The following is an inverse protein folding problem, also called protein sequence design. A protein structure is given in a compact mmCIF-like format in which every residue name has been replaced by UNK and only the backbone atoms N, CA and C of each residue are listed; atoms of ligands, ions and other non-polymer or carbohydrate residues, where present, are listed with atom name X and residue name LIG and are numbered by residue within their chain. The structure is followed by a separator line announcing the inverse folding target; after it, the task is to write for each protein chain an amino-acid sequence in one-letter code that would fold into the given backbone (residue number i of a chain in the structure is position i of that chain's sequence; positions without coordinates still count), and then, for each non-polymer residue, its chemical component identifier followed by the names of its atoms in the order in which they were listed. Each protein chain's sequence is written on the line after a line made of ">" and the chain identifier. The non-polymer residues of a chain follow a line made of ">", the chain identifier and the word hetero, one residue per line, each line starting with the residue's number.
data_IF_078722213466
#
_entry.id   IF_078722213466
#
_cell.length_a   1.000
_cell.length_b   1.000
_cell.length_c   1.000
_cell.angle_alpha   90.00
_cell.angle_beta   90.00
_cell.angle_gamma   90.00
#
_symmetry.space_group_name_H-M   'P 1'
#
loop_
_entity.id
_entity.type
_entity.pdbx_description
1 polymer ?
#
# COMPACT_ATOMS: atom_id res chain seq x y z
N UNK A 1 5.77 -49.20 61.16
CA UNK A 1 5.35 -48.78 60.24
C UNK A 1 3.67 -48.10 60.24
N UNK A 2 3.89 -46.97 60.08
CA UNK A 2 1.95 -46.69 59.97
C UNK A 2 2.58 -46.48 58.34
N UNK A 3 1.03 -46.79 57.86
CA UNK A 3 0.97 -46.50 56.46
C UNK A 3 0.05 -44.91 56.24
N UNK A 4 0.10 -44.57 55.67
CA UNK A 4 -0.40 -43.23 54.82
C UNK A 4 -1.23 -43.30 54.06
N UNK A 5 -2.53 -43.59 54.80
CA UNK A 5 -3.32 -42.82 53.55
C UNK A 5 -4.30 -41.71 53.22
N UNK A 6 -4.61 -41.54 51.81
CA UNK A 6 -4.85 -40.21 51.12
C UNK A 6 -6.65 -40.37 51.28
N UNK A 7 -6.54 -38.36 51.48
CA UNK A 7 -8.10 -38.31 52.05
C UNK A 7 -9.04 -39.23 50.97
N UNK A 8 -9.75 -39.74 50.24
CA UNK A 8 -10.52 -39.81 49.30
C UNK A 8 -11.80 -38.64 49.54
N UNK A 9 -11.62 -38.46 48.09
CA UNK A 9 -12.57 -37.02 47.30
C UNK A 9 -14.03 -37.46 48.38
N UNK A 10 -14.28 -36.43 49.41
CA UNK A 10 -15.88 -36.58 49.99
C UNK A 10 -16.36 -35.62 48.16
N UNK A 11 -17.45 -36.12 47.66
CA UNK A 11 -18.02 -35.23 46.81
C UNK A 11 -18.75 -34.36 46.93
N UNK A 12 -18.68 -33.71 47.98
CA UNK A 12 -19.10 -32.30 48.40
C UNK A 12 -18.71 -31.31 47.38
N UNK A 13 -19.27 -30.92 45.70
CA UNK A 13 -19.06 -30.13 45.01
C UNK A 13 -19.08 -28.52 45.69
N UNK A 14 -18.11 -28.08 46.10
CA UNK A 14 -17.70 -26.63 46.74
C UNK A 14 -18.52 -25.17 45.46
N UNK A 15 -19.34 -24.92 45.93
CA UNK A 15 -19.97 -23.97 44.74
C UNK A 15 -19.21 -22.96 44.46
N UNK A 16 -18.32 -22.96 43.07
CA UNK A 16 -17.41 -21.86 42.47
C UNK A 16 -18.40 -21.03 42.13
N UNK A 17 -18.07 -19.52 43.23
CA UNK A 17 -18.79 -18.32 42.66
C UNK A 17 -18.51 -18.30 40.84
N UNK A 18 -18.70 -18.12 40.16
CA UNK A 18 -17.78 -17.37 39.24
C UNK A 18 -18.26 -16.16 38.91
N UNK A 19 -17.24 -15.26 39.22
CA UNK A 19 -17.61 -13.52 38.91
C UNK A 19 -17.44 -13.37 37.54
N UNK A 20 -18.17 -12.98 36.55
CA UNK A 20 -18.14 -12.15 35.39
C UNK A 20 -17.20 -11.20 35.48
N UNK A 21 -16.30 -10.94 34.69
CA UNK A 21 -15.30 -10.22 34.14
C UNK A 21 -15.83 -9.40 33.96
N UNK A 22 -16.21 -8.19 34.40
CA UNK A 22 -16.86 -6.73 33.49
C UNK A 22 -15.82 -6.40 32.09
N UNK A 23 -16.95 -6.55 31.08
CA UNK A 23 -16.84 -6.59 29.82
C UNK A 23 -15.66 -5.22 29.61
N UNK A 24 -14.72 -4.96 29.04
CA UNK A 24 -13.83 -3.72 28.77
C UNK A 24 -14.90 -2.82 27.70
N UNK A 25 -15.37 -1.80 28.13
CA UNK A 25 -17.09 -0.79 27.52
C UNK A 25 -16.09 0.17 26.52
N UNK A 26 -14.72 -0.07 27.12
CA UNK A 26 -13.88 0.91 25.73
C UNK A 26 -13.43 0.94 25.03
N UNK A 27 -13.56 -0.56 24.09
CA UNK A 27 -13.23 -0.68 23.11
C UNK A 27 -14.02 -0.85 22.16
N UNK A 28 -15.17 -0.18 22.50
CA UNK A 28 -16.22 -0.48 21.38
C UNK A 28 -16.11 1.26 21.20
N UNK A 29 -15.17 1.56 19.43
CA UNK A 29 -15.66 2.34 18.53
C UNK A 29 -16.53 2.40 18.21
N UNK A 30 -17.45 2.96 18.43
CA UNK A 30 -18.73 3.19 17.19
C UNK A 30 -18.89 3.17 15.79
N UNK A 31 -19.04 2.11 15.13
CA UNK A 31 -18.50 2.21 13.60
C UNK A 31 -19.02 3.44 13.12
N UNK A 32 -18.24 3.94 12.61
CA UNK A 32 -18.60 5.23 11.72
C UNK A 32 -19.60 4.87 10.45
N UNK A 33 -21.19 5.48 10.80
CA UNK A 33 -21.67 5.78 10.04
C UNK A 33 -21.14 6.59 9.03
N UNK A 34 -20.42 5.31 7.66
CA UNK A 34 -20.56 5.93 6.44
C UNK A 34 -21.66 6.67 5.87
N UNK A 35 -22.33 8.07 6.08
CA UNK A 35 -23.01 8.82 5.98
C UNK A 35 -23.85 7.73 4.29
N UNK A 36 -24.20 6.50 3.94
CA UNK A 36 -24.74 5.87 2.83
C UNK A 36 -25.23 7.50 1.89
N UNK A 37 -24.68 8.70 1.24
CA UNK A 37 -25.41 9.43 0.62
C UNK A 37 -26.07 7.21 -0.62
N UNK A 38 -27.72 7.39 -0.20
CA UNK A 38 -28.25 7.07 -0.79
C UNK A 38 -28.29 7.24 -2.16
N UNK A 39 -28.21 6.84 -3.43
CA UNK A 39 -28.32 6.62 -4.99
C UNK A 39 -29.57 8.22 -5.06
N UNK A 40 -29.13 8.77 -6.82
CA UNK A 40 -29.97 9.73 -7.26
C UNK A 40 -29.29 10.98 -6.81
N UNK A 41 -27.64 10.97 -7.62
CA UNK A 41 -27.56 12.15 -8.27
C UNK A 41 -25.89 11.24 -9.37
N UNK A 42 -26.36 11.44 -10.39
CA UNK A 42 -25.65 11.00 -11.61
C UNK A 42 -25.26 12.47 -11.60
N UNK A 43 -24.15 12.79 -11.60
CA UNK A 43 -23.61 14.28 -11.83
C UNK A 43 -23.60 14.20 -12.71
N UNK A 44 -24.16 15.20 -13.38
CA UNK A 44 -24.24 15.68 -14.67
C UNK A 44 -23.02 15.97 -14.79
N UNK A 45 -22.47 15.23 -16.30
CA UNK A 45 -20.89 14.90 -15.96
C UNK A 45 -20.78 15.87 -17.38
N UNK A 46 -19.73 17.02 -17.23
CA UNK A 46 -19.16 17.96 -17.87
C UNK A 46 -19.01 17.17 -19.38
N UNK A 47 -19.28 17.59 -20.37
CA UNK A 47 -19.09 16.90 -21.64
C UNK A 47 -17.61 16.30 -21.54
N UNK A 48 -16.78 17.36 -21.33
CA UNK A 48 -15.30 16.67 -20.89
C UNK A 48 -15.06 15.21 -19.92
N UNK A 49 -16.16 15.19 -19.24
CA UNK A 49 -15.33 14.32 -18.05
C UNK A 49 -16.71 13.14 -19.32
N UNK A 50 -17.48 12.96 -19.82
CA UNK A 50 -17.73 12.00 -20.63
C UNK A 50 -17.27 11.05 -21.39
N UNK A 51 -16.33 12.33 -22.57
CA UNK A 51 -15.52 11.89 -23.80
C UNK A 51 -14.27 11.04 -22.33
N UNK A 52 -14.00 11.43 -21.07
CA UNK A 52 -12.88 11.18 -20.61
C UNK A 52 -13.20 9.50 -20.38
N UNK A 53 -14.64 9.49 -20.24
CA UNK A 53 -15.21 7.91 -19.74
C UNK A 53 -15.04 7.17 -20.60
N UNK A 54 -16.06 7.97 -21.31
CA UNK A 54 -15.83 6.77 -22.79
C UNK A 54 -14.68 6.31 -23.15
N UNK A 55 -13.52 7.73 -23.44
CA UNK A 55 -12.31 7.08 -24.05
C UNK A 55 -11.57 5.87 -23.03
N UNK A 56 -11.65 5.98 -21.72
CA UNK A 56 -10.91 4.92 -20.40
C UNK A 56 -12.14 3.26 -21.03
N UNK A 57 -13.12 3.63 -21.07
CA UNK A 57 -14.23 2.72 -21.47
C UNK A 57 -14.01 1.58 -22.82
N UNK A 58 -13.66 2.24 -23.70
CA UNK A 58 -13.20 2.02 -25.10
C UNK A 58 -11.96 1.42 -25.19
N UNK A 59 -10.81 1.91 -24.19
CA UNK A 59 -9.56 1.72 -24.45
C UNK A 59 -9.50 0.49 -23.46
N UNK A 60 -10.18 0.42 -22.09
CA UNK A 60 -10.74 -1.30 -21.18
C UNK A 60 -11.27 -2.14 -22.27
N UNK A 61 -11.96 -1.69 -23.11
CA UNK A 61 -12.42 -3.01 -24.21
C UNK A 61 -11.79 -3.41 -25.02
N UNK A 62 -10.82 -2.97 -26.16
CA UNK A 62 -9.68 -2.56 -26.99
C UNK A 62 -8.76 -3.73 -25.93
N UNK A 63 -8.54 -3.60 -25.01
CA UNK A 63 -7.17 -4.28 -23.90
C UNK A 63 -7.97 -6.32 -24.00
N UNK A 64 -9.61 -5.85 -22.94
CA UNK A 64 -10.30 -7.47 -23.10
C UNK A 64 -10.28 -7.53 -24.63
N UNK A 65 -10.44 -7.17 -25.57
CA UNK A 65 -10.76 -7.67 -26.72
C UNK A 65 -8.87 -8.44 -26.87
N UNK A 66 -8.25 -7.67 -27.06
CA UNK A 66 -6.95 -8.53 -27.22
C UNK A 66 -6.47 -9.50 -25.99
N UNK A 67 -7.04 -9.58 -24.75
CA UNK A 67 -6.84 -10.23 -23.57
C UNK A 67 -7.57 -11.75 -23.79
N UNK A 68 -8.55 -11.71 -24.52
CA UNK A 68 -10.10 -12.63 -25.13
C UNK A 68 -9.32 -14.15 -25.49
N UNK A 69 -7.98 -13.92 -26.59
CA UNK A 69 -7.27 -14.78 -27.03
C UNK A 69 -6.37 -15.50 -26.36
N UNK A 70 -5.82 -14.61 -25.18
CA UNK A 70 -4.96 -15.25 -24.36
C UNK A 70 -5.61 -16.80 -23.51
N UNK A 71 -4.50 -17.64 -23.71
CA UNK A 71 -4.52 -18.88 -23.43
C UNK A 71 -3.87 -19.38 -22.33
N UNK A 72 -3.93 -20.46 -21.20
CA UNK A 72 -3.05 -20.45 -20.09
C UNK A 72 -2.40 -19.63 -19.35
N UNK A 73 -1.42 -19.96 -19.21
CA UNK A 73 -0.33 -19.04 -18.27
C UNK A 73 -0.83 -17.11 -18.51
N UNK A 74 -0.26 -16.93 -19.53
CA UNK A 74 -0.79 -15.36 -19.80
C UNK A 74 -2.37 -14.91 -19.49
N UNK A 75 -3.64 -15.95 -19.40
CA UNK A 75 -5.27 -14.80 -19.15
C UNK A 75 -4.95 -15.21 -17.51
N UNK A 76 -4.04 -16.01 -16.94
CA UNK A 76 -3.67 -16.76 -15.47
C UNK A 76 -3.61 -14.97 -14.79
N UNK A 77 -2.22 -14.42 -15.81
CA UNK A 77 -1.52 -13.59 -15.25
C UNK A 77 -1.68 -12.40 -15.78
N UNK A 78 -2.93 -12.24 -16.72
CA UNK A 78 -3.47 -11.15 -16.91
C UNK A 78 -4.55 -11.03 -16.01
N UNK A 79 -5.71 -12.24 -15.54
CA UNK A 79 -6.49 -12.11 -14.47
C UNK A 79 -6.01 -11.77 -13.24
N UNK A 80 -4.89 -12.18 -12.92
CA UNK A 80 -4.17 -11.54 -10.94
C UNK A 80 -3.77 -10.15 -11.47
N UNK A 81 -3.58 -9.63 -12.64
CA UNK A 81 -3.50 -8.43 -12.46
C UNK A 81 -4.63 -7.34 -12.90
N UNK A 82 -5.71 -7.83 -13.09
CA UNK A 82 -6.95 -7.14 -12.91
C UNK A 82 -7.35 -6.95 -11.75
N UNK A 83 -7.35 -8.49 -10.84
CA UNK A 83 -7.17 -7.97 -9.47
C UNK A 83 -6.76 -7.21 -8.74
N UNK A 84 -5.53 -6.93 -9.21
CA UNK A 84 -4.94 -5.95 -8.41
C UNK A 84 -5.05 -4.66 -8.92
N UNK A 85 -5.37 -4.28 -9.70
CA UNK A 85 -5.81 -3.11 -10.40
C UNK A 85 -7.47 -3.22 -9.83
N UNK A 86 -8.17 -3.89 -9.38
CA UNK A 86 -9.31 -3.61 -8.92
C UNK A 86 -9.14 -3.58 -7.41
N UNK A 87 -8.09 -3.24 -6.54
CA UNK A 87 -8.04 -3.47 -4.87
C UNK A 87 -7.85 -4.43 -4.67
N UNK A 88 -7.75 -5.62 -5.14
CA UNK A 88 -7.16 -7.07 -4.94
C UNK A 88 -5.32 -6.76 -4.31
N UNK A 89 -5.59 -7.90 -3.37
CA UNK A 89 -3.83 -8.09 -2.90
C UNK A 89 -3.06 -8.89 -3.89
N UNK A 90 -2.09 -7.81 -4.04
CA UNK A 90 -0.84 -8.50 -5.29
C UNK A 90 -0.50 -9.55 -4.63
N UNK A 91 -0.37 -10.90 -5.61
CA UNK A 91 0.38 -12.09 -5.11
C UNK A 91 1.88 -11.84 -4.68
N UNK A 92 2.19 -12.76 -3.46
CA UNK A 92 3.35 -13.03 -2.52
C UNK A 92 4.26 -13.37 -3.66
N UNK A 93 5.42 -12.83 -3.92
CA UNK A 93 5.95 -13.14 -4.08
C UNK A 93 7.38 -14.76 -2.94
N UNK A 94 7.42 -15.52 -3.86
CA UNK A 94 7.85 -16.51 -3.06
C UNK A 94 9.51 -16.47 -2.26
N UNK A 95 9.62 -16.81 -1.20
CA UNK A 95 10.99 -16.53 -0.46
C UNK A 95 12.21 -16.81 -1.64
N UNK A 96 12.60 -16.15 -1.80
CA UNK A 96 14.52 -15.49 -2.34
C UNK A 96 15.14 -15.64 -1.50
N UNK A 97 16.78 -16.02 -1.20
CA UNK A 97 17.61 -15.92 -0.72
C UNK A 97 18.11 -14.55 -1.09
N UNK A 98 18.79 -13.89 0.06
CA UNK A 98 18.97 -12.49 -0.44
C UNK A 98 20.08 -11.85 -1.51
N UNK A 99 20.75 -12.75 -1.78
CA UNK A 99 22.03 -12.70 -2.64
C UNK A 99 21.53 -12.92 -4.25
N UNK A 100 20.29 -14.31 -3.94
CA UNK A 100 19.52 -14.01 -5.66
C UNK A 100 18.74 -13.00 -5.81
N UNK A 101 17.93 -12.52 -5.14
CA UNK A 101 16.92 -11.71 -5.35
C UNK A 101 17.71 -10.59 -5.36
N UNK A 102 18.80 -9.86 -5.02
CA UNK A 102 19.64 -8.93 -5.59
C UNK A 102 20.53 -9.22 -6.61
N UNK A 103 20.44 -10.35 -7.15
CA UNK A 103 21.31 -11.03 -8.60
C UNK A 103 20.19 -10.59 -9.44
N UNK A 104 19.10 -10.69 -9.16
CA UNK A 104 17.43 -11.00 -10.11
C UNK A 104 17.06 -8.97 -10.60
N UNK A 105 16.95 -8.30 -9.04
CA UNK A 105 17.00 -7.24 -9.12
C UNK A 105 18.08 -6.38 -10.06
N UNK A 106 19.74 -6.31 -9.44
CA UNK A 106 20.23 -5.93 -10.40
C UNK A 106 20.26 -5.76 -11.93
N UNK A 107 20.28 -7.08 -12.72
CA UNK A 107 19.99 -7.74 -14.03
C UNK A 107 18.61 -6.71 -14.40
N UNK A 108 17.38 -6.75 -14.20
CA UNK A 108 16.14 -6.51 -14.29
C UNK A 108 16.44 -4.95 -14.58
N UNK A 109 17.14 -3.95 -13.13
CA UNK A 109 17.55 -2.77 -13.55
C UNK A 109 18.22 -2.61 -14.70
N UNK A 110 19.26 -3.37 -15.05
CA UNK A 110 20.44 -3.20 -16.22
C UNK A 110 19.71 -3.48 -17.82
N UNK A 111 18.95 -4.19 -17.98
CA UNK A 111 17.70 -4.95 -18.89
C UNK A 111 17.12 -3.22 -19.31
N UNK A 112 16.45 -2.61 -17.99
CA UNK A 112 15.11 -1.71 -18.17
C UNK A 112 16.28 -0.30 -18.66
N UNK A 113 17.63 0.10 -18.46
CA UNK A 113 18.20 0.75 -18.64
C UNK A 113 18.74 1.08 -20.54
N UNK A 114 19.59 -0.75 -20.65
CA UNK A 114 19.48 -0.64 -22.34
C UNK A 114 18.29 -1.17 -23.09
N UNK A 115 17.11 -0.96 -22.22
CA UNK A 115 15.93 -0.99 -23.20
C UNK A 115 15.47 1.12 -23.38
N UNK A 116 15.64 1.32 -22.11
CA UNK A 116 15.58 2.74 -22.54
C UNK A 116 16.83 3.68 -23.20
N UNK A 117 17.82 2.98 -23.02
CA UNK A 117 19.07 3.89 -24.24
C UNK A 117 18.89 3.35 -25.34
N UNK A 118 18.09 2.33 -25.68
CA UNK A 118 18.28 1.75 -27.42
C UNK A 118 16.94 2.49 -28.10
N UNK A 119 16.10 2.57 -26.36
CA UNK A 119 14.82 3.63 -27.62
C UNK A 119 14.69 5.00 -27.54
N UNK A 120 15.98 5.61 -26.20
CA UNK A 120 16.37 7.42 -26.56
C UNK A 120 17.31 7.73 -27.31
N UNK A 121 18.19 6.86 -27.54
CA UNK A 121 19.38 6.65 -28.33
C UNK A 121 18.43 6.64 -29.53
N UNK A 122 18.24 7.66 -30.60
CA UNK A 122 17.24 7.20 -31.85
C UNK A 122 17.39 6.94 -32.95
N UNK A 123 18.03 5.29 -33.02
CA UNK A 123 18.43 4.12 -33.56
C UNK A 123 16.79 3.84 -33.87
N UNK A 124 16.29 3.62 -33.33
CA UNK A 124 15.10 2.94 -33.62
C UNK A 124 14.32 4.72 -33.13
N UNK A 125 12.97 4.93 -34.01
CA UNK A 125 12.39 5.98 -34.36
C UNK A 125 10.43 5.34 -33.35
N UNK A 126 11.29 4.84 -32.35
CA UNK A 126 9.65 4.37 -31.40
C UNK A 126 9.88 5.47 -30.82
N UNK A 127 8.56 5.93 -30.30
CA UNK A 127 8.40 7.08 -29.55
C UNK A 127 7.67 6.04 -28.71
N UNK A 128 8.17 6.18 -26.92
CA UNK A 128 7.22 5.17 -25.98
C UNK A 128 7.24 5.97 -25.30
N UNK A 129 6.14 5.68 -24.35
CA UNK A 129 5.39 6.26 -23.44
C UNK A 129 6.45 7.18 -22.44
N UNK A 130 6.74 8.19 -21.93
CA UNK A 130 7.15 8.51 -20.90
C UNK A 130 6.65 7.68 -19.63
N UNK A 131 7.57 6.58 -19.04
CA UNK A 131 7.19 5.97 -17.42
C UNK A 131 7.94 7.18 -16.83
N UNK A 132 6.83 7.40 -15.69
CA UNK A 132 6.96 8.19 -14.41
C UNK A 132 8.45 7.30 -13.89
N UNK A 133 8.80 8.32 -13.41
CA UNK A 133 10.48 7.62 -12.65
C UNK A 133 9.53 6.70 -11.38
N UNK A 134 9.90 5.73 -11.33
CA UNK A 134 8.88 4.96 -10.20
C UNK A 134 9.24 5.68 -8.88
N UNK A 135 8.29 5.65 -7.69
CA UNK A 135 8.67 6.11 -6.73
C UNK A 135 9.00 4.86 -5.45
N UNK A 136 9.15 4.25 -6.33
CA UNK A 136 9.87 2.56 -5.07
C UNK A 136 11.52 2.73 -5.44
N UNK A 137 12.15 3.40 -6.23
CA UNK A 137 13.71 3.55 -6.22
C UNK A 137 13.67 4.80 -5.66
N UNK A 138 12.96 5.38 -4.86
CA UNK A 138 13.33 6.94 -4.27
C UNK A 138 12.66 6.75 -2.50
N UNK A 139 11.93 5.44 -2.26
CA UNK A 139 11.28 5.67 -1.12
C UNK A 139 12.18 5.67 0.03
N UNK A 140 13.19 4.92 0.04
CA UNK A 140 14.09 5.14 1.34
C UNK A 140 14.73 6.42 1.37
N UNK A 141 14.65 7.75 0.09
CA UNK A 141 14.35 8.85 0.49
C UNK A 141 13.61 9.83 0.60
N UNK A 142 12.66 8.76 0.87
CA UNK A 142 11.35 9.62 1.74
C UNK A 142 12.26 11.06 2.42
N UNK A 143 12.41 12.49 2.18
CA UNK A 143 12.50 13.57 2.41
C UNK A 143 13.40 13.15 4.23
N UNK A 144 14.11 12.55 4.06
CA UNK A 144 14.65 12.11 5.77
C UNK A 144 14.21 14.06 6.12
N UNK A 145 13.40 14.12 7.35
CA UNK A 145 13.07 15.47 7.56
C UNK A 145 14.80 15.78 8.15
N UNK A 146 14.92 17.23 7.68
CA UNK A 146 16.70 17.89 7.58
C UNK A 146 16.80 17.95 8.90
N UNK A 147 17.39 17.31 9.64
CA UNK A 147 17.73 17.51 10.90
C UNK A 147 18.38 18.90 11.09
N UNK A 148 17.19 19.99 11.58
CA UNK A 148 16.79 20.94 12.03
C UNK A 148 17.94 21.39 13.27
N UNK A 149 18.71 20.65 13.58
CA UNK A 149 19.46 21.00 14.70
C UNK A 149 18.66 21.64 16.26
N UNK A 150 18.71 21.72 17.46
CA UNK A 150 19.25 22.27 18.61
C UNK A 150 18.90 23.47 18.36
N UNK A 151 17.70 24.29 17.94
CA UNK A 151 17.29 25.53 17.83
C UNK A 151 17.07 26.28 19.28
N UNK A 152 18.39 27.07 19.72
CA UNK A 152 18.32 27.86 21.08
C UNK A 152 17.80 29.10 21.11
N UNK A 153 17.80 29.71 19.80
CA UNK A 153 17.07 31.31 19.93
C UNK A 153 15.67 31.61 19.64
N UNK A 154 15.33 32.18 20.52
CA UNK A 154 14.01 33.40 20.00
C UNK A 154 14.21 33.83 19.07
N UNK A 155 13.79 33.92 17.67
CA UNK A 155 13.74 34.71 16.50
C UNK A 155 13.91 33.78 15.29
N UNK A 156 14.09 34.76 14.12
CA UNK A 156 14.64 34.05 12.56
C UNK A 156 15.95 34.66 12.97
N UNK A 157 16.93 33.35 12.74
CA UNK A 157 18.81 33.54 12.33
C UNK A 157 18.34 32.96 10.98
N UNK A 158 18.81 34.06 9.79
CA UNK A 158 18.95 33.70 8.56
C UNK A 158 20.47 34.49 8.06
N UNK A 159 21.65 33.94 7.20
CA UNK A 159 22.87 34.16 7.26
C UNK A 159 23.70 35.49 8.48
N UNK A 160 23.62 34.37 9.85
CA UNK A 160 24.56 35.19 10.60
C UNK A 160 23.91 36.33 11.67
N UNK A 161 22.57 36.64 11.19
CA UNK A 161 21.54 37.54 11.96
C UNK A 161 20.28 37.23 12.12
N UNK A 162 20.31 37.33 13.71
CA UNK A 162 18.96 37.30 14.26
C UNK A 162 18.29 38.29 14.30
N UNK A 163 17.02 37.76 13.74
CA UNK A 163 15.93 39.15 13.89
C UNK A 163 15.10 38.33 14.29
N UNK A 164 14.76 39.82 15.60
CA UNK A 164 13.87 39.86 16.98
C UNK A 164 12.24 40.29 17.04
N UNK A 165 11.56 39.89 17.12
CA UNK A 165 10.19 40.60 16.56
C UNK A 165 9.85 41.69 17.81
N UNK A 166 9.69 42.48 17.41
CA UNK A 166 9.29 43.64 18.68
C UNK A 166 8.24 43.36 19.14
N UNK A 167 7.20 42.20 18.80
CA UNK A 167 6.24 41.50 20.10
C UNK A 167 6.49 40.65 20.59
N UNK A 168 7.54 40.62 21.63
CA UNK A 168 7.24 39.75 22.45
C UNK A 168 7.41 40.06 24.01
#
# INVERSE_FOLDING_TARGET
>A
MASFQFPIATGAKKAVQVFECPTESWKQRAPRTQKRKADEDEPELSLKQQIKKEFDETFDSVKDFANASLKGKEKKAYETKRIEALGGKAASNRHTPYHILMGIKKKAVEREKRDKELVMNKQADVVSGKRKASSSANSSKKKKKIDYGLQVTKGKFKNGVLTVGRNM
#
